data_IF_125910405198
#
_entry.id   IF_125910405198
#
_cell.length_a   1.000
_cell.length_b   1.000
_cell.length_c   1.000
_cell.angle_alpha   90.00
_cell.angle_beta   90.00
_cell.angle_gamma   90.00
#
_symmetry.space_group_name_H-M   'P 1'
#
loop_
_entity.id
_entity.type
_entity.pdbx_description
1 polymer ?
#
# COMPACT_ATOMS: atom_id res chain seq x y z
N UNK A 1 -25.64 -9.59 -11.34
CA UNK A 1 -24.30 -9.36 -12.57
C UNK A 1 -24.52 -10.13 -13.82
N UNK A 2 -23.93 -8.56 -15.05
CA UNK A 2 -24.21 -9.72 -16.08
C UNK A 2 -23.17 -10.58 -16.26
N UNK A 3 -23.38 -12.02 -15.32
CA UNK A 3 -22.59 -13.56 -15.39
C UNK A 3 -21.61 -13.73 -16.98
N UNK A 4 -22.64 -13.79 -17.55
CA UNK A 4 -22.19 -14.22 -19.18
C UNK A 4 -21.05 -13.35 -19.92
N UNK A 5 -21.28 -12.25 -19.62
CA UNK A 5 -20.48 -11.25 -20.01
C UNK A 5 -19.21 -11.02 -19.31
N UNK A 6 -19.38 -11.29 -17.83
CA UNK A 6 -17.98 -10.97 -17.54
C UNK A 6 -17.12 -12.24 -17.01
N UNK A 7 -17.68 -13.62 -17.32
CA UNK A 7 -16.92 -14.52 -17.69
C UNK A 7 -16.23 -14.45 -19.16
N UNK A 8 -16.53 -13.97 -19.90
CA UNK A 8 -16.19 -13.95 -21.64
C UNK A 8 -15.29 -12.48 -21.24
N UNK A 9 -15.21 -11.94 -20.42
CA UNK A 9 -13.93 -11.08 -20.02
C UNK A 9 -12.59 -11.56 -19.60
N UNK A 10 -13.48 -12.89 -18.26
CA UNK A 10 -12.23 -13.37 -17.77
C UNK A 10 -11.38 -14.56 -18.38
N UNK A 11 -12.31 -14.96 -19.53
CA UNK A 11 -11.72 -15.98 -20.44
C UNK A 11 -10.83 -14.97 -21.70
N UNK A 12 -11.05 -14.09 -21.92
CA UNK A 12 -10.00 -13.20 -22.53
C UNK A 12 -9.25 -12.76 -22.04
N UNK A 13 -9.21 -12.76 -20.76
CA UNK A 13 -7.79 -12.07 -19.84
C UNK A 13 -6.91 -13.32 -19.77
N UNK A 14 -7.31 -14.69 -20.19
CA UNK A 14 -6.83 -15.91 -19.85
C UNK A 14 -6.51 -16.29 -18.48
N UNK A 15 -7.41 -16.31 -17.59
CA UNK A 15 -7.55 -16.60 -16.34
C UNK A 15 -7.59 -17.83 -16.33
N UNK A 16 -7.12 -18.52 -15.25
CA UNK A 16 -7.44 -20.26 -15.14
C UNK A 16 -8.67 -20.32 -15.00
N UNK A 17 -9.17 -21.45 -15.03
CA UNK A 17 -10.66 -21.99 -15.26
C UNK A 17 -10.85 -22.16 -13.61
N UNK A 18 -10.02 -22.70 -12.64
CA UNK A 18 -10.64 -22.88 -11.67
C UNK A 18 -10.58 -21.94 -10.52
N UNK A 19 -9.68 -20.83 -11.06
CA UNK A 19 -10.16 -19.23 -10.52
C UNK A 19 -11.57 -18.25 -10.78
N UNK A 20 -11.59 -18.63 -12.24
CA UNK A 20 -12.68 -18.13 -12.39
C UNK A 20 -14.15 -18.63 -11.97
N UNK A 21 -14.19 -20.20 -11.67
CA UNK A 21 -15.23 -20.48 -11.31
C UNK A 21 -15.34 -20.35 -9.50
N UNK A 22 -13.79 -19.97 -9.03
CA UNK A 22 -14.19 -19.61 -7.59
C UNK A 22 -14.39 -17.87 -7.26
N UNK A 23 -14.25 -16.63 -8.64
CA UNK A 23 -14.35 -15.89 -8.41
C UNK A 23 -15.83 -15.40 -8.93
N UNK A 24 -16.71 -16.79 -9.62
CA UNK A 24 -18.03 -16.71 -9.80
C UNK A 24 -18.83 -16.99 -8.55
N UNK A 25 -18.12 -18.24 -8.10
CA UNK A 25 -19.00 -18.42 -6.50
C UNK A 25 -18.66 -17.08 -5.43
N UNK A 26 -17.82 -16.72 -5.07
CA UNK A 26 -17.53 -15.69 -4.16
C UNK A 26 -18.45 -14.71 -4.59
N UNK A 27 -18.89 -14.16 -5.84
CA UNK A 27 -19.83 -12.98 -6.41
C UNK A 27 -21.04 -13.01 -6.25
N UNK A 28 -21.48 -14.72 -6.40
CA UNK A 28 -23.25 -15.05 -6.21
C UNK A 28 -23.08 -14.96 -4.70
N UNK A 29 -21.86 -15.42 -3.90
CA UNK A 29 -22.50 -15.32 -2.14
C UNK A 29 -22.48 -14.39 -1.80
N UNK A 30 -21.96 -13.18 -2.50
CA UNK A 30 -22.06 -11.61 -2.15
C UNK A 30 -23.23 -11.03 -2.62
N UNK A 31 -23.93 -11.63 -3.64
CA UNK A 31 -25.52 -10.94 -4.19
C UNK A 31 -26.66 -11.55 -3.42
N UNK A 32 -26.32 -13.40 -3.24
CA UNK A 32 -27.27 -13.54 -2.32
C UNK A 32 -27.19 -13.04 -0.52
N UNK A 33 -25.98 -12.41 -0.33
CA UNK A 33 -26.48 -11.41 0.93
C UNK A 33 -26.49 -10.01 0.55
N UNK A 34 -26.15 -9.45 -0.41
CA UNK A 34 -27.05 -8.26 -0.83
C UNK A 34 -28.77 -7.96 -1.27
N UNK A 35 -28.75 -9.10 -1.78
CA UNK A 35 -30.56 -10.12 -1.44
C UNK A 35 -31.52 -10.28 -0.58
N UNK A 36 -30.87 -9.74 0.73
CA UNK A 36 -31.40 -9.97 2.17
C UNK A 36 -31.90 -8.58 2.43
N UNK A 37 -31.03 -7.43 1.60
CA UNK A 37 -31.25 -6.21 1.82
C UNK A 37 -32.15 -5.89 0.17
N UNK A 38 -32.73 -6.11 0.06
CA UNK A 38 -32.62 -6.24 -1.33
C UNK A 38 -32.31 -5.13 -2.43
N UNK A 39 -31.08 -5.27 -2.20
CA UNK A 39 -29.82 -5.16 -2.98
C UNK A 39 -29.04 -5.70 -3.94
N UNK A 40 -28.62 -5.01 -5.10
CA UNK A 40 -28.02 -5.79 -6.23
C UNK A 40 -26.31 -5.02 -6.28
N UNK A 41 -25.64 -6.07 -6.95
CA UNK A 41 -24.58 -5.29 -7.29
C UNK A 41 -24.44 -4.17 -8.11
N UNK A 42 -25.14 -3.85 -9.22
CA UNK A 42 -25.30 -2.89 -9.91
C UNK A 42 -25.77 -1.24 -9.20
N UNK A 43 -26.64 -1.37 -7.65
CA UNK A 43 -27.27 -0.43 -6.90
C UNK A 43 -26.50 -0.14 -5.54
N UNK A 44 -26.18 -1.29 -5.21
CA UNK A 44 -25.08 -1.28 -4.48
C UNK A 44 -24.10 -0.53 -3.76
N UNK A 45 -23.92 0.00 -2.49
CA UNK A 45 -22.60 1.54 -2.49
C UNK A 45 -21.63 0.69 -1.65
N UNK A 46 -20.53 0.91 -2.46
CA UNK A 46 -18.98 0.41 -1.67
C UNK A 46 -18.80 -0.13 -0.35
N UNK A 47 -19.83 0.72 0.39
CA UNK A 47 -19.54 0.84 1.77
C UNK A 47 -19.81 -0.81 2.23
N UNK A 48 -20.61 -1.26 1.47
CA UNK A 48 -21.14 -2.65 1.82
C UNK A 48 -20.07 -4.08 1.43
N UNK A 49 -19.01 -3.80 0.94
CA UNK A 49 -18.09 -4.27 0.99
C UNK A 49 -17.30 -4.85 2.00
N UNK A 50 -17.27 -3.38 3.23
CA UNK A 50 -16.69 -3.82 4.16
C UNK A 50 -17.20 -4.82 5.40
N UNK A 51 -18.81 -4.39 5.25
CA UNK A 51 -19.95 -5.25 6.17
C UNK A 51 -19.56 -6.42 5.32
N UNK A 52 -20.01 -6.83 4.29
CA UNK A 52 -19.32 -8.20 3.74
C UNK A 52 -18.14 -8.74 4.22
N UNK A 53 -17.50 -8.23 3.95
CA UNK A 53 -16.04 -8.55 4.57
C UNK A 53 -15.85 -8.82 6.01
N UNK A 54 -16.73 -8.13 7.20
CA UNK A 54 -16.44 -8.24 8.48
C UNK A 54 -17.28 -9.58 8.59
N UNK A 55 -18.58 -9.67 7.97
CA UNK A 55 -19.42 -10.26 8.05
C UNK A 55 -18.67 -12.27 7.44
N UNK A 56 -18.12 -12.40 6.32
CA UNK A 56 -17.12 -13.06 5.85
C UNK A 56 -15.62 -13.68 7.00
N UNK A 57 -15.55 -12.40 7.83
CA UNK A 57 -14.41 -12.96 9.16
C UNK A 57 -14.84 -13.49 9.87
N UNK A 58 -16.36 -13.52 10.44
CA UNK A 58 -17.07 -13.76 11.35
C UNK A 58 -17.70 -15.37 11.33
N UNK A 59 -17.47 -15.60 9.66
CA UNK A 59 -18.36 -17.62 9.05
C UNK A 59 -17.18 -17.93 8.27
N UNK A 60 -16.78 -17.44 7.64
CA UNK A 60 -15.39 -17.88 6.90
C UNK A 60 -14.48 -16.96 6.44
N UNK A 61 -13.36 -17.07 7.75
CA UNK A 61 -12.12 -15.85 7.31
C UNK A 61 -11.33 -16.04 6.07
N UNK A 62 -11.22 -17.65 5.45
CA UNK A 62 -10.26 -17.92 4.79
C UNK A 62 -10.89 -17.08 3.14
N UNK A 63 -11.98 -17.22 2.96
CA UNK A 63 -12.87 -16.79 1.72
C UNK A 63 -12.56 -15.10 1.87
N UNK A 64 -12.45 -14.49 2.50
CA UNK A 64 -12.28 -12.91 2.49
C UNK A 64 -10.54 -12.61 1.30
N UNK A 65 -9.69 -12.95 1.15
CA UNK A 65 -8.86 -13.11 0.27
C UNK A 65 -9.62 -13.17 -1.36
N UNK A 66 -9.71 -14.63 -1.41
CA UNK A 66 -11.10 -14.26 -2.72
C UNK A 66 -11.75 -13.65 -2.63
N UNK A 67 -12.63 -13.30 -2.07
CA UNK A 67 -14.04 -12.16 -2.44
C UNK A 67 -13.38 -11.17 -2.88
N UNK A 68 -12.08 -10.77 -2.39
CA UNK A 68 -11.68 -9.40 -2.60
C UNK A 68 -10.75 -9.63 -4.36
N UNK A 69 -10.48 -10.50 -4.13
CA UNK A 69 -9.61 -10.50 -5.68
C UNK A 69 -11.17 -10.95 -6.90
N UNK A 70 -12.17 -11.65 -6.69
CA UNK A 70 -13.02 -11.75 -7.22
C UNK A 70 -13.82 -10.14 -7.41
N UNK A 71 -13.91 -9.44 -6.49
CA UNK A 71 -14.79 -8.53 -6.49
C UNK A 71 -14.21 -6.93 -7.47
N UNK A 72 -12.56 -7.19 -6.94
CA UNK A 72 -11.33 -6.38 -7.99
C UNK A 72 -11.74 -6.89 -9.38
N UNK A 73 -11.68 -7.69 -9.85
CA UNK A 73 -11.64 -8.48 -10.93
C UNK A 73 -13.26 -7.87 -11.54
N UNK A 74 -14.34 -7.99 -11.03
CA UNK A 74 -15.48 -7.34 -11.43
C UNK A 74 -15.75 -5.79 -11.64
N UNK A 75 -15.21 -5.43 -10.50
CA UNK A 75 -15.08 -3.91 -10.50
C UNK A 75 -14.62 -3.17 -11.86
N UNK A 76 -13.35 -4.21 -11.89
CA UNK A 76 -12.43 -3.66 -13.31
C UNK A 76 -13.42 -4.32 -14.69
N UNK A 77 -14.07 -4.70 -14.42
CA UNK A 77 -14.93 -4.71 -15.90
C UNK A 77 -15.97 -3.90 -16.09
N UNK A 78 -16.66 -3.89 -14.71
CA UNK A 78 -17.62 -2.95 -15.01
C UNK A 78 -17.34 -1.78 -13.89
N UNK A 79 -16.61 -1.03 -14.72
CA UNK A 79 -15.40 0.02 -14.36
C UNK A 79 -16.37 0.71 -13.21
N UNK A 80 -16.23 -0.44 -12.15
CA UNK A 80 -17.09 0.57 -10.30
C UNK A 80 -15.62 0.70 -9.91
N UNK A 81 -15.03 1.76 -10.28
CA UNK A 81 -13.53 2.10 -9.46
C UNK A 81 -14.19 2.99 -8.03
N UNK A 82 -15.04 2.57 -7.44
CA UNK A 82 -15.30 3.34 -6.43
C UNK A 82 -14.90 1.80 -5.42
N UNK A 83 -16.03 0.53 -5.85
CA UNK A 83 -15.58 -0.30 -5.37
C UNK A 83 -14.07 -0.84 -5.33
N UNK A 84 -13.42 -0.71 -6.44
CA UNK A 84 -11.83 -1.14 -6.27
C UNK A 84 -11.21 -0.20 -5.37
N UNK A 85 -10.89 1.06 -5.44
CA UNK A 85 -11.07 1.84 -4.29
C UNK A 85 -11.21 1.47 -3.03
N UNK A 86 -12.07 1.28 -2.84
CA UNK A 86 -12.79 0.59 -1.13
C UNK A 86 -12.55 -1.19 -1.20
N UNK A 87 -11.96 -1.91 -1.97
CA UNK A 87 -11.71 -3.43 -1.93
C UNK A 87 -10.03 -3.26 -1.86
N UNK A 88 -9.55 -2.28 -2.60
CA UNK A 88 -7.82 -2.25 -2.22
C UNK A 88 -7.77 -1.89 -0.52
N UNK A 89 -8.69 -0.73 -0.04
CA UNK A 89 -8.39 -0.27 1.45
C UNK A 89 -8.79 -1.36 2.07
N UNK A 90 -8.98 -2.70 2.12
CA UNK A 90 -9.07 -3.69 2.51
C UNK A 90 -7.71 -4.61 2.59
N UNK A 91 -7.76 -4.95 0.78
CA UNK A 91 -6.53 -5.56 1.02
C UNK A 91 -5.51 -5.15 1.27
N UNK A 92 -4.78 -3.92 1.20
CA UNK A 92 -3.70 -3.13 1.72
C UNK A 92 -3.31 -3.88 2.88
N UNK A 93 -3.82 -4.46 3.82
CA UNK A 93 -3.93 -4.86 5.53
C UNK A 93 -3.98 -5.95 5.57
N UNK A 94 -3.21 -6.61 4.53
CA UNK A 94 -3.16 -8.59 4.16
C UNK A 94 -1.59 -8.09 4.89
N UNK A 95 -1.83 -9.23 5.29
CA UNK A 95 -0.11 -9.85 5.85
C UNK A 95 0.33 -9.38 6.92
N UNK A 96 0.43 -7.59 6.80
CA UNK A 96 1.52 -7.07 7.12
C UNK A 96 2.19 -7.62 8.63
N UNK A 97 1.10 -7.77 9.54
CA UNK A 97 1.16 -8.02 11.00
C UNK A 97 1.54 -9.87 11.02
N UNK A 98 1.00 -10.62 10.28
CA UNK A 98 1.76 -11.76 10.62
C UNK A 98 3.18 -11.61 9.93
N UNK A 99 3.88 -11.37 8.94
CA UNK A 99 5.14 -10.95 8.81
C UNK A 99 5.84 -10.28 9.37
N UNK A 100 5.35 -9.84 10.63
CA UNK A 100 5.99 -9.09 11.59
C UNK A 100 6.18 -10.14 12.80
N UNK A 101 4.97 -10.81 13.03
CA UNK A 101 4.80 -11.92 13.89
C UNK A 101 5.88 -12.85 13.73
N UNK A 102 6.01 -13.66 12.53
CA UNK A 102 6.99 -14.60 12.17
C UNK A 102 8.26 -13.88 12.07
N UNK A 103 8.55 -12.61 11.96
CA UNK A 103 9.92 -12.18 12.01
C UNK A 103 10.82 -11.93 13.43
N UNK A 104 9.76 -11.36 14.10
CA UNK A 104 10.32 -11.34 15.49
C UNK A 104 10.70 -12.58 16.09
N UNK A 105 9.89 -14.03 15.65
CA UNK A 105 10.66 -15.36 16.12
C UNK A 105 11.56 -15.55 15.38
N UNK A 106 11.80 -15.50 14.27
CA UNK A 106 13.02 -16.15 13.57
C UNK A 106 13.97 -14.94 14.03
N UNK A 107 14.05 -13.87 14.48
CA UNK A 107 15.18 -12.63 14.66
C UNK A 107 15.47 -12.91 16.43
N UNK A 108 14.62 -13.05 16.80
CA UNK A 108 14.35 -12.67 18.44
C UNK A 108 14.26 -13.67 19.02
N UNK A 109 13.57 -15.23 18.51
CA UNK A 109 13.12 -16.31 19.11
C UNK A 109 11.87 -16.38 19.28
N UNK A 110 10.64 -17.65 19.56
CA UNK A 110 9.51 -17.48 19.62
C UNK A 110 8.88 -17.20 21.14
N UNK A 111 9.74 -16.93 22.26
CA UNK A 111 9.60 -16.48 23.83
C UNK A 111 9.27 -14.79 23.48
N UNK A 112 10.40 -13.96 22.99
CA UNK A 112 10.25 -13.06 22.17
C UNK A 112 9.18 -12.41 21.92
N UNK A 113 8.45 -13.18 20.70
CA UNK A 113 7.20 -13.11 19.74
C UNK A 113 5.98 -12.97 20.71
N UNK A 114 6.01 -14.49 21.76
CA UNK A 114 4.93 -14.25 22.30
C UNK A 114 4.47 -13.50 23.21
N UNK A 115 5.39 -12.89 23.72
CA UNK A 115 5.86 -11.57 24.88
C UNK A 115 4.93 -10.83 24.38
N UNK A 116 5.52 -10.20 23.22
CA UNK A 116 5.39 -9.09 22.15
C UNK A 116 3.51 -9.33 21.98
N UNK A 117 3.50 -10.59 22.08
CA UNK A 117 1.70 -10.47 21.41
C UNK A 117 1.03 -11.28 22.07
N UNK A 118 1.41 -11.34 23.81
CA UNK A 118 0.67 -11.71 24.68
C UNK A 118 -0.85 -11.22 24.74
N UNK A 119 -1.76 -11.64 24.55
CA UNK A 119 -3.36 -11.39 24.58
C UNK A 119 -3.59 -10.64 23.74
N UNK A 120 -3.08 -10.42 22.37
CA UNK A 120 -3.15 -9.11 21.37
C UNK A 120 -3.28 -10.93 20.15
N UNK A 121 -4.96 -10.35 19.74
CA UNK A 121 -5.14 -11.12 18.58
C UNK A 121 -4.73 -10.49 17.05
N UNK A 122 -3.88 -10.91 16.31
CA UNK A 122 -3.62 -10.03 14.91
C UNK A 122 -5.22 -9.96 14.32
N UNK A 123 -5.98 -8.69 13.94
CA UNK A 123 -7.52 -8.63 12.85
C UNK A 123 -6.76 -9.24 11.91
N UNK A 124 -7.50 -9.78 11.32
CA UNK A 124 -7.69 -10.76 10.20
C UNK A 124 -7.91 -9.78 8.93
N UNK A 125 -7.59 -9.84 7.87
CA UNK A 125 -8.34 -9.53 6.67
C UNK A 125 -9.36 -9.05 6.96
N UNK A 126 -10.31 -7.89 6.39
CA UNK A 126 -11.59 -7.82 5.95
C UNK A 126 -12.18 -7.09 7.17
N UNK A 127 -11.60 -7.03 8.31
CA UNK A 127 -11.92 -6.48 9.77
C UNK A 127 -11.71 -4.50 9.16
N UNK A 128 -12.32 -3.98 9.59
CA UNK A 128 -12.80 -2.55 9.06
C UNK A 128 -11.81 -1.67 9.89
N UNK A 129 -10.94 -0.79 8.52
CA UNK A 129 -9.60 -0.16 8.77
C UNK A 129 -9.32 0.32 10.07
N UNK A 130 -10.73 0.95 10.71
CA UNK A 130 -10.13 2.18 11.99
C UNK A 130 -10.01 1.53 13.38
N UNK A 131 -10.25 0.04 13.39
CA UNK A 131 -10.15 -0.90 14.50
C UNK A 131 -8.06 -2.05 14.61
N UNK A 132 -7.82 -1.54 13.38
CA UNK A 132 -6.37 -1.60 13.41
C UNK A 132 -5.34 -0.72 14.09
N UNK A 133 -4.98 0.32 14.19
CA UNK A 133 -4.58 1.40 14.75
C UNK A 133 -4.10 1.33 16.45
N UNK A 134 -5.31 0.66 17.22
CA UNK A 134 -5.12 0.70 18.91
C UNK A 134 -4.17 -0.72 18.76
N UNK A 135 -4.59 -1.67 17.66
CA UNK A 135 -3.76 -2.70 17.78
C UNK A 135 -2.02 -3.05 17.30
N UNK A 136 -2.44 -1.83 16.15
CA UNK A 136 -0.70 -1.34 16.01
C UNK A 136 -0.41 -0.39 17.01
N UNK A 137 -0.85 0.05 17.57
CA UNK A 137 -0.28 0.88 18.59
C UNK A 137 0.48 0.17 20.21
N UNK A 138 0.24 -0.39 20.31
CA UNK A 138 -0.02 -1.35 21.45
C UNK A 138 1.59 -2.37 20.73
N UNK A 139 1.05 -3.39 19.54
CA UNK A 139 2.38 -4.21 19.20
C UNK A 139 3.70 -3.08 18.95
N UNK A 140 3.41 -1.95 18.47
CA UNK A 140 4.79 -0.78 18.91
C UNK A 140 5.10 -0.52 19.77
N UNK A 141 4.48 -0.56 20.79
CA UNK A 141 5.06 -0.14 21.83
C UNK A 141 5.65 -1.22 22.84
N UNK A 142 5.33 -2.28 22.73
CA UNK A 142 5.64 -3.63 23.09
C UNK A 142 7.01 -3.67 22.59
N UNK A 143 7.23 -3.50 21.24
CA UNK A 143 8.44 -3.96 20.49
C UNK A 143 9.68 -2.54 20.88
N UNK A 144 9.15 -1.72 21.04
CA UNK A 144 10.28 -0.64 21.75
C UNK A 144 10.62 -0.85 22.82
N UNK A 145 9.55 -1.30 23.54
CA UNK A 145 9.91 -1.30 25.09
C UNK A 145 10.49 -2.85 25.14
N UNK A 146 10.58 -3.89 24.65
CA UNK A 146 11.02 -5.42 24.99
C UNK A 146 12.73 -5.42 23.83
N UNK A 147 12.51 -4.56 22.84
CA UNK A 147 13.85 -4.78 21.95
C UNK A 147 14.39 -3.50 21.40
N UNK A 148 14.15 -2.21 22.19
CA UNK A 148 14.44 -0.64 22.21
C UNK A 148 14.55 -0.01 20.61
N UNK A 149 14.37 0.81 20.03
CA UNK A 149 14.63 1.44 19.13
C UNK A 149 14.97 0.75 17.75
N UNK A 150 16.49 0.19 17.94
CA UNK A 150 17.27 0.35 16.66
C UNK A 150 16.84 -1.51 16.24
N UNK A 151 16.27 -2.33 16.87
CA UNK A 151 15.92 -3.45 16.81
C UNK A 151 14.41 -3.50 16.40
N UNK A 152 13.11 -2.31 16.91
CA UNK A 152 12.27 -2.20 16.50
C UNK A 152 12.51 -1.62 14.67
N UNK A 153 13.34 -0.59 14.35
CA UNK A 153 13.82 -0.02 13.25
C UNK A 153 13.96 -0.95 12.07
N UNK A 154 14.90 -1.92 12.67
CA UNK A 154 15.17 -3.27 11.95
C UNK A 154 14.29 -4.26 11.38
N UNK A 155 13.59 -4.39 12.49
CA UNK A 155 11.96 -5.25 11.94
C UNK A 155 11.19 -4.83 11.14
N UNK A 156 11.07 -3.31 10.96
CA UNK A 156 10.22 -2.70 10.20
C UNK A 156 11.22 -2.23 8.71
N UNK A 157 12.26 -2.21 9.03
CA UNK A 157 13.02 -1.82 7.52
C UNK A 157 12.71 -2.86 6.06
N UNK A 158 12.80 -4.27 6.40
CA UNK A 158 12.45 -4.80 4.95
C UNK A 158 11.29 -4.78 4.79
N UNK A 159 10.19 -3.90 4.67
CA UNK A 159 8.84 -3.48 4.62
C UNK A 159 8.18 -5.06 5.01
N UNK A 160 6.85 -4.64 6.08
CA UNK A 160 6.40 -5.41 6.27
C UNK A 160 4.94 -5.98 4.70
N UNK A 161 4.78 -5.34 4.20
CA UNK A 161 4.14 -5.62 2.82
C UNK A 161 4.28 -6.74 1.67
N UNK A 162 5.75 -6.21 1.79
CA UNK A 162 6.80 -6.68 0.33
C UNK A 162 7.10 -5.53 -0.71
N UNK A 163 6.97 -5.83 -1.88
CA UNK A 163 6.83 -5.41 -3.00
C UNK A 163 6.56 -6.03 -4.11
N UNK A 164 5.64 -5.59 -5.26
CA UNK A 164 5.62 -6.34 -6.12
C UNK A 164 6.99 -6.50 -7.25
N UNK A 165 7.13 -7.53 -8.44
CA UNK A 165 8.67 -7.32 -8.96
C UNK A 165 8.64 -6.06 -9.64
N UNK A 166 9.66 -5.60 -9.68
CA UNK A 166 10.23 -4.70 -10.11
C UNK A 166 11.43 -5.15 -11.68
N UNK A 167 11.33 -4.46 -12.78
CA UNK A 167 12.05 -4.61 -13.57
C UNK A 167 13.80 -4.42 -13.28
N UNK A 168 14.50 -5.12 -12.46
CA UNK A 168 15.59 -4.43 -11.71
C UNK A 168 16.90 -4.55 -12.79
N UNK A 169 17.03 -5.65 -13.68
CA UNK A 169 18.01 -5.51 -14.85
C UNK A 169 17.83 -4.09 -15.67
N UNK A 170 16.32 -3.47 -16.30
CA UNK A 170 16.15 -2.65 -16.95
C UNK A 170 16.63 -1.59 -16.35
N UNK A 171 16.07 -1.33 -14.97
CA UNK A 171 16.48 0.02 -14.33
C UNK A 171 18.07 -0.19 -13.97
N UNK A 172 18.92 -1.16 -13.78
CA UNK A 172 20.13 -1.09 -14.16
C UNK A 172 20.68 -0.59 -14.99
N UNK A 173 20.60 -1.34 -16.07
CA UNK A 173 20.82 -0.63 -17.56
C UNK A 173 20.83 1.06 -17.41
N UNK A 174 19.36 1.12 -17.12
CA UNK A 174 19.24 3.04 -17.31
C UNK A 174 19.79 3.58 -16.49
N UNK A 175 20.16 2.47 -15.35
CA UNK A 175 20.94 3.57 -14.14
C UNK A 175 22.59 3.75 -14.40
N UNK A 176 23.11 2.67 -15.29
CA UNK A 176 24.00 2.62 -15.95
C UNK A 176 24.67 3.92 -17.53
N UNK A 177 23.12 3.48 -18.20
CA UNK A 177 23.37 4.93 -19.48
C UNK A 177 23.38 5.99 -18.79
N UNK A 178 22.42 6.53 -18.03
CA UNK A 178 21.89 7.74 -17.80
C UNK A 178 22.09 8.51 -16.43
N UNK A 179 23.41 7.86 -15.97
CA UNK A 179 23.49 8.32 -14.28
C UNK A 179 22.44 8.48 -13.53
N UNK A 180 23.19 8.49 -12.16
CA UNK A 180 21.73 8.74 -11.31
C UNK A 180 20.56 9.53 -11.32
N UNK A 181 20.98 10.98 -11.98
CA UNK A 181 20.21 11.94 -12.02
C UNK A 181 19.85 11.77 -13.16
N UNK A 182 19.87 11.40 -13.84
CA UNK A 182 19.50 11.09 -15.60
C UNK A 182 18.46 9.69 -15.37
N UNK A 183 18.60 8.89 -15.12
CA UNK A 183 17.51 7.93 -14.32
C UNK A 183 16.80 8.24 -12.97
N UNK A 184 16.86 9.27 -12.65
CA UNK A 184 15.69 9.50 -11.35
C UNK A 184 14.76 10.52 -12.26
N UNK A 185 15.63 11.17 -13.11
CA UNK A 185 14.40 12.46 -14.13
C UNK A 185 13.96 11.08 -14.80
N UNK A 186 14.76 10.21 -15.34
CA UNK A 186 13.99 9.28 -16.45
C UNK A 186 12.69 8.19 -15.73
N UNK A 187 12.62 8.03 -14.12
CA UNK A 187 11.75 7.25 -13.66
C UNK A 187 10.51 8.29 -13.39
N UNK A 188 10.62 9.49 -13.21
CA UNK A 188 9.70 10.81 -12.97
C UNK A 188 8.73 10.84 -14.51
N UNK A 189 9.73 10.98 -14.92
CA UNK A 189 8.86 10.95 -16.88
C UNK A 189 8.01 10.28 -16.69
N UNK A 190 8.96 8.61 -16.51
CA UNK A 190 7.83 7.66 -17.19
C UNK A 190 6.52 7.63 -15.95
N UNK A 191 6.56 7.64 -14.59
CA UNK A 191 5.60 8.08 -14.19
C UNK A 191 4.37 8.94 -14.58
N UNK A 192 5.05 10.22 -15.40
CA UNK A 192 3.95 11.10 -15.75
C UNK A 192 3.17 10.96 -17.14
N UNK A 193 3.87 9.27 -18.00
CA UNK A 193 3.56 9.08 -18.79
C UNK A 193 2.38 7.73 -18.73
N UNK A 194 3.25 7.36 -17.26
CA UNK A 194 1.85 6.79 -16.82
C UNK A 194 0.73 6.89 -16.25
N UNK A 195 0.78 8.05 -15.78
CA UNK A 195 -0.28 9.08 -15.10
C UNK A 195 -1.37 9.42 -16.39
N UNK A 196 -0.76 10.39 -17.08
CA UNK A 196 -1.64 10.71 -18.29
C UNK A 196 -2.03 9.52 -19.42
N UNK A 197 -1.33 8.10 -19.75
CA UNK A 197 -2.36 7.53 -19.70
C UNK A 197 -3.75 6.55 -19.16
N UNK A 198 -3.62 6.61 -18.06
CA UNK A 198 -4.22 6.23 -16.75
C UNK A 198 -5.54 7.37 -16.57
N UNK A 199 -5.12 8.79 -17.26
CA UNK A 199 -6.15 9.86 -17.33
C UNK A 199 -7.06 9.57 -18.96
N UNK A 200 -6.50 9.46 -19.79
CA UNK A 200 -6.70 9.10 -21.15
C UNK A 200 -7.89 8.10 -21.11
N UNK A 201 -7.56 7.37 -20.77
CA UNK A 201 -7.73 6.03 -20.87
C UNK A 201 -8.94 5.90 -19.27
N UNK A 202 -9.33 6.53 -18.97
CA UNK A 202 -10.58 6.75 -17.44
C UNK A 202 -9.84 5.60 -16.88
N UNK A 203 -8.72 5.68 -16.45
CA UNK A 203 -8.51 4.13 -15.49
C UNK A 203 -7.86 4.64 -14.31
N UNK A 204 -7.81 3.85 -13.12
CA UNK A 204 -7.41 4.11 -12.33
C UNK A 204 -5.65 3.70 -11.98
N UNK A 205 -4.65 4.72 -11.79
CA UNK A 205 -3.50 4.02 -11.17
C UNK A 205 -3.64 3.71 -9.82
N UNK A 206 -3.18 2.68 -9.55
CA UNK A 206 -3.40 1.59 -8.57
C UNK A 206 -5.03 1.85 -8.00
N UNK A 207 -5.19 2.55 -6.56
CA UNK A 207 -6.71 3.12 -6.39
C UNK A 207 -6.79 4.60 -6.48
N UNK A 208 -6.30 4.80 -7.29
CA UNK A 208 -6.59 6.40 -7.45
C UNK A 208 -7.13 7.19 -8.75
N UNK A 209 -7.94 8.24 -8.59
CA UNK A 209 -8.22 8.96 -9.73
C UNK A 209 -7.27 9.80 -10.16
N UNK A 210 -7.00 9.97 -11.91
CA UNK A 210 -6.09 10.82 -12.61
C UNK A 210 -6.69 11.68 -13.27
N UNK A 211 -6.46 13.09 -12.94
CA UNK A 211 -6.85 14.35 -14.11
C UNK A 211 -5.87 15.17 -14.20
N UNK A 212 -6.03 16.01 -14.55
CA UNK A 212 -5.04 16.96 -15.19
C UNK A 212 -4.28 17.84 -13.47
N UNK A 213 -4.70 18.08 -12.57
CA UNK A 213 -4.47 18.75 -11.51
C UNK A 213 -3.40 17.33 -10.73
N UNK A 214 -3.78 16.26 -10.90
CA UNK A 214 -3.12 14.82 -10.43
C UNK A 214 -1.77 15.32 -11.07
N UNK A 215 -1.86 15.07 -12.30
CA UNK A 215 -0.60 14.93 -13.26
C UNK A 215 -0.22 16.17 -12.99
N UNK A 216 -0.09 17.34 -12.81
CA UNK A 216 0.20 19.00 -12.93
C UNK A 216 1.02 18.74 -10.84
N UNK A 217 0.45 17.86 -9.87
CA UNK A 217 1.10 18.57 -8.98
C UNK A 217 2.28 17.57 -8.72
N UNK A 218 2.19 16.24 -9.55
CA UNK A 218 3.07 15.31 -9.75
C UNK A 218 4.33 15.87 -10.57
N UNK A 219 3.70 16.70 -11.86
CA UNK A 219 4.61 17.26 -12.86
C UNK A 219 5.84 18.53 -12.21
N UNK A 220 5.06 19.16 -11.72
CA UNK A 220 5.95 19.83 -10.45
C UNK A 220 6.93 19.82 -9.44
N UNK A 221 7.16 18.41 -9.32
CA UNK A 221 7.91 17.86 -7.64
C UNK A 221 8.25 16.61 -8.37
N UNK A 222 9.72 16.19 -8.70
CA UNK A 222 10.14 15.12 -9.48
C UNK A 222 10.26 14.54 -7.97
N UNK A 223 11.05 15.02 -6.89
CA UNK A 223 10.64 14.16 -5.84
C UNK A 223 9.52 12.76 -5.56
N UNK A 224 8.52 13.14 -5.78
CA UNK A 224 6.95 12.25 -6.08
C UNK A 224 7.31 11.41 -6.73
N UNK A 225 7.75 9.95 -6.22
CA UNK A 225 7.67 8.95 -6.59
C UNK A 225 8.91 8.75 -7.56
N UNK A 226 9.52 9.26 -7.87
CA UNK A 226 10.89 10.08 -9.08
C UNK A 226 12.33 10.38 -8.42
N UNK A 227 12.25 10.70 -7.17
CA UNK A 227 13.61 11.23 -6.72
C UNK A 227 13.86 12.55 -6.97
N UNK A 228 15.25 13.18 -6.03
CA UNK A 228 16.21 13.96 -6.23
C UNK A 228 17.35 13.92 -5.34
N UNK A 229 18.30 13.53 -5.93
CA UNK A 229 19.79 13.57 -5.11
C UNK A 229 20.23 15.12 -4.85
N UNK A 230 21.18 14.52 -3.82
CA UNK A 230 21.77 15.65 -3.23
C UNK A 230 22.84 14.88 -2.03
N UNK A 231 23.90 15.10 -2.97
CA UNK A 231 25.37 14.75 -2.21
C UNK A 231 24.94 12.92 -2.64
N UNK A 232 25.21 12.35 -1.39
CA UNK A 232 24.89 10.81 -1.25
C UNK A 232 23.85 10.66 -1.21
N UNK A 233 22.76 11.20 -0.88
CA UNK A 233 21.46 10.61 -0.66
C UNK A 233 20.30 11.16 -1.66
N UNK A 234 19.42 10.76 -2.07
CA UNK A 234 18.49 10.51 -2.77
C UNK A 234 16.94 10.80 -1.84
N UNK A 235 16.82 11.89 -2.10
CA UNK A 235 15.01 12.10 -1.42
C UNK A 235 14.24 12.01 -2.47
N UNK A 236 13.10 11.43 -1.76
CA UNK A 236 11.92 10.71 -2.61
C UNK A 236 10.34 10.53 -1.91
N UNK A 237 9.96 11.02 -2.01
CA UNK A 237 8.40 11.52 -1.69
C UNK A 237 7.39 10.27 -1.88
N UNK A 238 6.39 10.03 -1.55
CA UNK A 238 5.22 9.26 -1.86
C UNK A 238 3.79 10.32 -2.57
N UNK A 239 3.65 9.91 -3.60
CA UNK A 239 2.83 10.19 -4.10
C UNK A 239 1.62 9.88 -3.64
N UNK A 240 0.55 10.92 -2.56
CA UNK A 240 -0.59 10.82 -1.96
C UNK A 240 -1.52 9.38 -2.16
N UNK A 241 -1.37 8.68 -0.96
CA UNK A 241 -2.72 7.47 -1.39
C UNK A 241 -4.10 7.78 -2.38
N UNK A 242 -4.25 9.45 -1.87
CA UNK A 242 -5.67 9.31 -2.89
C UNK A 242 -5.40 11.32 -2.57
N UNK A 243 -4.24 11.12 -4.00
CA UNK A 243 -4.43 12.78 -4.72
C UNK A 243 -5.21 13.31 -4.90
N UNK A 244 -6.15 13.10 -5.88
CA UNK A 244 -7.24 14.15 -5.55
C UNK A 244 -8.05 15.04 -4.89
N UNK A 245 -8.23 13.42 -3.82
CA UNK A 245 -8.97 13.81 -2.48
C UNK A 245 -8.26 15.04 -1.43
N UNK A 246 -6.70 14.50 -1.09
CA UNK A 246 -5.63 15.32 -0.61
C UNK A 246 -5.23 17.04 -1.10
N UNK A 247 -5.52 17.06 -2.35
CA UNK A 247 -5.30 18.56 -3.10
C UNK A 247 -6.67 19.53 -2.70
N UNK A 248 -7.89 18.30 -2.93
CA UNK A 248 -8.90 19.32 -2.87
C UNK A 248 -9.71 19.19 -1.20
N UNK A 249 -9.25 18.36 -0.22
CA UNK A 249 -9.71 18.95 1.33
C UNK A 249 -8.83 19.95 1.79
N UNK A 250 -9.96 20.58 2.35
CA UNK A 250 -8.90 21.74 3.57
C UNK A 250 -8.72 21.20 5.18
N UNK A 251 -9.36 20.24 5.53
CA UNK A 251 -9.09 19.68 6.80
C UNK A 251 -7.65 19.07 6.98
N UNK A 252 -6.90 19.10 7.67
CA UNK A 252 -5.18 18.86 7.74
C UNK A 252 -5.00 17.46 7.83
N UNK A 253 -5.98 17.40 8.78
CA UNK A 253 -5.92 15.51 9.35
C UNK A 253 -6.26 14.67 8.15
N UNK A 254 -7.32 15.11 7.69
CA UNK A 254 -8.01 14.37 6.39
C UNK A 254 -7.24 14.55 5.03
N UNK A 255 -6.11 15.29 5.34
CA UNK A 255 -5.25 15.22 4.10
C UNK A 255 -3.85 14.13 4.46
N UNK A 256 -4.05 14.10 6.15
CA UNK A 256 -2.54 12.98 5.94
C UNK A 256 -3.23 11.83 6.00
N UNK A 257 -4.94 11.64 6.28
CA UNK A 257 -5.72 10.39 6.11
C UNK A 257 -5.24 9.99 4.08
N UNK A 258 -5.71 11.10 3.75
CA UNK A 258 -5.23 10.90 2.26
C UNK A 258 -3.85 10.42 1.63
N UNK A 259 -2.56 10.94 2.65
CA UNK A 259 -1.17 11.12 2.43
C UNK A 259 -1.42 9.39 2.21
N UNK A 260 -1.40 8.54 3.40
CA UNK A 260 -1.41 7.14 4.23
C UNK A 260 -1.89 6.13 3.51
N UNK A 261 -0.95 5.00 2.81
CA UNK A 261 -1.50 4.31 1.86
C UNK A 261 -1.74 3.09 3.28
N UNK A 262 -1.01 3.06 4.47
CA UNK A 262 -1.24 1.96 5.45
C UNK A 262 -2.15 1.85 6.13
N UNK A 263 -3.48 0.77 6.02
CA UNK A 263 -4.60 0.78 6.69
C UNK A 263 -4.54 0.19 8.40
N UNK A 264 -3.40 -0.17 8.78
CA UNK A 264 -2.99 -0.56 10.00
C UNK A 264 -2.60 0.90 10.81
N UNK A 265 -2.14 1.78 10.48
CA UNK A 265 -2.72 3.11 10.68
C UNK A 265 -3.18 4.64 10.38
N UNK A 266 -3.55 4.90 8.98
CA UNK A 266 -4.48 5.75 8.30
C UNK A 266 -5.31 6.08 9.57
N UNK A 267 -6.30 4.98 9.99
CA UNK A 267 -7.41 5.34 10.45
C UNK A 267 -6.98 6.10 12.05
N UNK A 268 -6.08 5.98 12.27
CA UNK A 268 -5.83 7.32 13.22
C UNK A 268 -5.36 8.97 13.22
N UNK A 269 -5.00 8.77 12.41
CA UNK A 269 -4.73 9.84 11.30
C UNK A 269 -5.66 10.67 11.21
N UNK A 270 -7.10 9.79 10.87
CA UNK A 270 -8.48 10.88 10.36
C UNK A 270 -8.92 10.87 11.81
N UNK A 271 -8.42 9.93 13.04
CA UNK A 271 -9.30 10.51 14.00
C UNK A 271 -8.95 11.21 15.06
N UNK A 272 -7.38 11.47 15.11
CA UNK A 272 -6.43 12.14 15.79
C UNK A 272 -5.92 11.56 16.59
N UNK A 273 -5.54 10.47 16.60
CA UNK A 273 -5.37 9.48 17.60
C UNK A 273 -3.46 9.09 17.03
N UNK A 274 -2.92 9.62 16.26
CA UNK A 274 -1.44 9.13 15.33
C UNK A 274 -0.53 10.04 16.44
N UNK A 275 -0.61 10.66 17.41
CA UNK A 275 0.40 11.23 18.67
C UNK A 275 0.92 10.09 19.75
N UNK A 276 0.32 8.92 19.38
CA UNK A 276 0.38 7.55 20.45
C UNK A 276 1.04 6.38 19.19
N UNK A 277 0.96 6.42 18.03
CA UNK A 277 1.53 5.68 16.96
C UNK A 277 3.13 5.71 17.27
N UNK A 278 3.93 5.27 17.71
CA UNK A 278 5.28 5.61 17.56
C UNK A 278 5.75 5.53 16.07
N UNK A 279 6.60 6.51 16.04
CA UNK A 279 7.24 7.21 14.59
C UNK A 279 8.31 6.54 14.12
N UNK A 280 8.21 5.15 14.83
CA UNK A 280 9.14 4.65 13.83
C UNK A 280 8.16 2.93 12.88
N UNK A 281 6.99 3.50 13.29
CA UNK A 281 5.97 2.54 12.19
C UNK A 281 6.08 3.00 10.49
N UNK A 282 6.70 4.32 10.39
CA UNK A 282 7.13 4.21 9.18
C UNK A 282 8.30 3.76 8.34
N UNK A 283 9.13 3.69 9.64
CA UNK A 283 10.16 2.75 8.88
C UNK A 283 9.69 1.57 7.58
N UNK A 284 8.11 0.67 7.91
CA UNK A 284 7.73 0.26 7.26
C UNK A 284 7.71 0.53 5.64
N UNK A 285 7.09 1.94 5.66
CA UNK A 285 7.40 2.36 4.81
C UNK A 285 8.46 2.62 3.79
N UNK A 286 9.57 3.36 4.24
CA UNK A 286 11.00 3.31 4.29
C UNK A 286 11.64 1.91 3.61
N UNK A 287 11.05 1.07 3.95
CA UNK A 287 11.40 -0.31 3.73
C UNK A 287 10.93 -0.84 1.98
N UNK A 288 9.35 -0.18 1.44
CA UNK A 288 9.38 -0.44 0.40
C UNK A 288 10.29 0.34 -0.33
N UNK A 289 11.08 1.45 -0.68
CA UNK A 289 12.15 1.63 -1.47
C UNK A 289 13.41 1.01 -0.72
N UNK A 290 13.76 1.02 0.25
CA UNK A 290 15.11 -0.30 0.60
C UNK A 290 14.53 -1.64 -0.56
N UNK A 291 14.24 -2.35 -0.09
CA UNK A 291 14.02 -3.24 -0.70
C UNK A 291 13.95 -3.09 -2.42
N UNK A 292 13.81 -2.03 -3.33
CA UNK A 292 14.01 -1.61 -4.33
C UNK A 292 15.69 -1.21 -4.59
N UNK A 293 16.11 -0.56 -3.67
CA UNK A 293 17.48 0.29 -4.56
C UNK A 293 18.65 -0.79 -3.60
N UNK A 294 18.29 -2.20 -2.54
CA UNK A 294 18.94 -3.01 -1.90
C UNK A 294 18.85 -3.82 -3.40
N UNK A 295 18.05 -4.46 -4.20
CA UNK A 295 18.12 -5.22 -5.45
C UNK A 295 19.15 -4.06 -6.54
N UNK A 296 18.81 -2.84 -6.60
CA UNK A 296 19.42 -2.19 -7.56
C UNK A 296 21.30 -2.09 -7.52
N UNK A 297 21.78 -1.99 -5.87
CA UNK A 297 22.90 -1.79 -5.49
C UNK A 297 23.60 -3.32 -5.13
N UNK A 298 22.87 -4.17 -5.05
CA UNK A 298 23.60 -5.68 -4.83
C UNK A 298 24.02 -5.69 -3.22
N UNK A 299 23.63 -4.79 -2.06
CA UNK A 299 23.70 -4.69 -0.86
C UNK A 299 23.06 -3.35 -0.43
N UNK A 300 22.64 -3.92 0.86
CA UNK A 300 22.16 -3.71 1.94
C UNK A 300 22.19 -1.96 2.31
N UNK A 301 21.26 -1.30 1.80
CA UNK A 301 21.25 0.11 1.74
C UNK A 301 20.41 0.90 3.29
N UNK A 302 20.32 1.95 3.26
CA UNK A 302 19.96 2.89 4.60
C UNK A 302 18.45 3.49 4.14
N UNK A 303 17.59 3.06 4.32
CA UNK A 303 16.63 4.94 3.82
C UNK A 303 15.79 4.76 5.50
N UNK A 304 15.67 5.76 5.74
CA UNK A 304 15.16 7.18 6.68
C UNK A 304 13.76 7.65 6.37
N UNK A 305 12.76 7.21 6.99
CA UNK A 305 11.39 8.30 6.89
C UNK A 305 12.25 10.17 7.42
N UNK A 306 11.51 10.94 6.85
CA UNK A 306 12.22 12.35 7.32
C UNK A 306 10.90 13.03 7.45
N UNK A 307 10.13 13.00 6.88
CA UNK A 307 8.82 13.48 6.93
C UNK A 307 7.95 12.64 6.77
N UNK A 308 6.45 12.95 7.99
CA UNK A 308 5.50 11.22 7.79
C UNK A 308 4.00 12.04 7.75
N UNK A 309 3.19 11.53 7.52
CA UNK A 309 2.18 11.88 8.09
C UNK A 309 2.03 11.80 9.35
N UNK A 310 2.32 10.72 10.04
CA UNK A 310 2.82 10.33 11.31
C UNK A 310 3.41 11.46 12.26
N UNK A 311 4.47 12.11 11.72
CA UNK A 311 5.01 12.89 12.32
C UNK A 311 4.55 14.68 12.09
N UNK A 312 3.41 14.68 11.63
CA UNK A 312 2.44 15.82 11.60
C UNK A 312 2.50 16.35 9.95
N UNK A 313 3.84 15.87 8.87
CA UNK A 313 3.59 16.48 8.27
C UNK A 313 2.74 16.39 6.66
N UNK A 314 2.55 16.75 5.63
CA UNK A 314 1.60 16.73 5.12
C UNK A 314 2.63 16.06 3.41
N UNK A 315 3.37 15.38 3.49
CA UNK A 315 4.62 14.96 2.69
C UNK A 315 5.22 13.77 3.16
N UNK A 316 4.96 12.93 2.59
CA UNK A 316 5.97 11.11 3.45
C UNK A 316 7.42 11.56 2.66
N UNK A 317 8.29 12.04 2.87
CA UNK A 317 9.68 12.14 2.30
C UNK A 317 10.73 11.07 2.80
N UNK A 318 11.52 10.22 1.71
CA UNK A 318 12.43 9.39 2.99
C UNK A 318 14.05 9.47 2.05
N UNK A 319 14.45 9.75 3.33
CA UNK A 319 16.04 9.44 2.41
C UNK A 319 17.16 8.42 2.43
N UNK A 320 17.15 8.16 0.89
CA UNK A 320 17.92 6.72 0.85
C UNK A 320 19.59 6.68 0.39
N UNK A 321 20.25 6.38 1.41
CA UNK A 321 21.77 6.67 1.58
C UNK A 321 22.26 6.06 0.11
N UNK A 322 22.95 6.39 -0.55
CA UNK A 322 23.76 5.66 -1.43
C UNK A 322 24.96 5.09 -0.89
N UNK A 323 25.21 4.27 -1.55
CA UNK A 323 26.63 2.87 -0.98
C UNK A 323 28.01 3.93 -1.25
N UNK A 324 28.59 4.10 -0.36
CA UNK A 324 29.94 4.56 0.08
C UNK A 324 30.79 4.55 -1.47
N UNK A 325 30.77 3.35 -2.42
CA UNK A 325 31.04 3.30 -3.27
C UNK A 325 30.63 2.96 -4.35
N UNK A 326 29.50 4.15 -4.38
CA UNK A 326 28.81 4.58 -5.44
C UNK A 326 29.71 5.46 -5.95
N UNK A 327 30.45 5.45 -7.34
CA UNK A 327 30.99 6.07 -7.74
C UNK A 327 30.05 7.19 -8.87
N UNK A 328 29.76 8.76 -8.27
CA UNK A 328 29.25 9.88 -8.70
C UNK A 328 29.63 10.09 -10.49
N UNK A 329 29.12 9.29 -11.11
CA UNK A 329 29.64 9.60 -12.68
C UNK A 329 28.56 10.67 -13.13
N UNK A 330 29.25 11.89 -12.84
CA UNK A 330 28.81 13.30 -13.51
C UNK A 330 28.98 12.87 -14.36
N UNK A 331 28.21 13.24 -15.94
CA UNK A 331 28.42 13.76 -16.84
C UNK A 331 28.54 15.16 -16.92
#
# INVERSE_FOLDING_TARGET
MNEQNFLIFLEEKEIDTNIIKNFLSKLRDYENYLKKENLNLDSVSPKKLVEYTEYLVSTNKDSVLDFLSAILSYANYSKKYDFITEAINIFESYNAMDNLYSRIAEIHGEQMRDEIFRDLNIPPLGVHPEKKPNFTKNIMKRLEDNLGNENTIALLSPCLHGRPPDDIKGDKKLLTELGIDGFLLKKHQDLIKKLEKHRDEGTLEFAQIVDEEVIEFVRNNQMLAGGVRKGNIIYTSKVPYQTKKFLTTKDEKMKKFYLCYCPWIRGALKEGTDYEILKNFCHCSAGWYKLYWDQIFEQPIIVEPIQTGLNGDLECTFAIHLPTNFKTQTK
#
